data_IF_389687497913
#
_entry.id   IF_389687497913
#
_cell.length_a   1.000
_cell.length_b   1.000
_cell.length_c   1.000
_cell.angle_alpha   90.00
_cell.angle_beta   90.00
_cell.angle_gamma   90.00
#
_symmetry.space_group_name_H-M   'P 1'
#
loop_
_entity.id
_entity.type
_entity.pdbx_description
1 polymer ?
#
# COMPACT_ATOMS: atom_id res chain seq x y z
N UNK A 1 -52.32 -9.22 -12.41
CA UNK A 1 -52.07 -10.46 -11.74
C UNK A 1 -52.78 -11.59 -12.76
N UNK A 2 -51.79 -12.08 -13.96
CA UNK A 2 -51.71 -13.16 -14.34
C UNK A 2 -51.02 -13.94 -13.08
N UNK A 3 -51.48 -15.71 -13.41
CA UNK A 3 -50.63 -16.82 -12.70
C UNK A 3 -49.79 -17.67 -13.91
N UNK A 4 -48.55 -17.88 -13.89
CA UNK A 4 -47.94 -18.49 -14.81
C UNK A 4 -46.68 -19.61 -13.34
N UNK A 5 -47.17 -21.03 -14.08
CA UNK A 5 -46.51 -22.24 -13.64
C UNK A 5 -45.19 -22.65 -14.79
N UNK A 6 -44.74 -22.95 -14.00
CA UNK A 6 -43.42 -23.86 -14.91
C UNK A 6 -44.03 -25.12 -14.97
N UNK A 7 -42.61 -26.13 -14.86
CA UNK A 7 -42.87 -27.25 -15.23
C UNK A 7 -41.45 -27.72 -13.71
N UNK A 8 -40.92 -29.03 -14.22
CA UNK A 8 -40.50 -29.50 -13.07
C UNK A 8 -39.05 -29.52 -13.49
N UNK A 9 -38.02 -28.88 -14.79
CA UNK A 9 -37.23 -28.88 -15.68
C UNK A 9 -36.99 -27.22 -15.53
N UNK A 10 -35.81 -27.25 -16.35
CA UNK A 10 -35.44 -25.86 -16.77
C UNK A 10 -36.49 -25.08 -17.73
N UNK A 11 -37.04 -23.51 -16.81
CA UNK A 11 -38.42 -22.84 -17.50
C UNK A 11 -37.89 -21.49 -17.75
N UNK A 12 -38.41 -20.81 -18.73
CA UNK A 12 -37.89 -19.52 -18.94
C UNK A 12 -39.24 -18.92 -18.82
N UNK A 13 -39.45 -18.32 -17.87
CA UNK A 13 -40.98 -17.56 -17.42
C UNK A 13 -40.77 -16.26 -17.49
N UNK A 14 -41.73 -15.40 -17.92
CA UNK A 14 -42.09 -13.45 -18.23
C UNK A 14 -43.39 -13.19 -17.74
N UNK A 15 -43.62 -12.90 -17.12
CA UNK A 15 -44.39 -11.96 -16.89
C UNK A 15 -45.05 -10.53 -17.68
N UNK A 16 -45.90 -9.81 -17.61
CA UNK A 16 -46.40 -8.89 -18.23
C UNK A 16 -45.75 -7.29 -17.54
N UNK A 17 -46.49 -6.51 -17.87
CA UNK A 17 -45.99 -5.09 -17.32
C UNK A 17 -47.40 -4.78 -16.39
N UNK A 18 -48.27 -5.97 -15.78
CA UNK A 18 -48.91 -5.77 -14.68
C UNK A 18 -48.76 -6.93 -13.58
N UNK A 19 -48.72 -6.57 -12.01
CA UNK A 19 -48.63 -7.26 -11.23
C UNK A 19 -48.95 -9.20 -10.99
N UNK A 20 -47.97 -9.64 -11.19
CA UNK A 20 -47.92 -11.22 -11.49
C UNK A 20 -47.81 -11.92 -10.72
N UNK A 21 -47.75 -13.72 -10.55
CA UNK A 21 -47.40 -14.38 -9.77
C UNK A 21 -46.62 -15.42 -10.91
N UNK A 22 -45.51 -15.87 -10.32
CA UNK A 22 -44.22 -16.73 -11.16
C UNK A 22 -43.75 -17.44 -10.38
N UNK A 23 -44.07 -18.99 -10.61
CA UNK A 23 -43.79 -20.13 -9.92
C UNK A 23 -42.58 -21.20 -10.94
N UNK A 24 -41.54 -21.33 -10.46
CA UNK A 24 -40.74 -22.23 -11.34
C UNK A 24 -40.81 -23.77 -10.77
N UNK A 25 -40.46 -23.89 -9.64
CA UNK A 25 -40.90 -25.27 -9.12
C UNK A 25 -39.57 -25.70 -8.71
N UNK A 26 -39.35 -26.53 -10.12
CA UNK A 26 -38.17 -27.63 -9.65
C UNK A 26 -37.26 -27.66 -11.62
N UNK A 27 -35.62 -26.93 -10.78
CA UNK A 27 -35.15 -26.85 -11.86
C UNK A 27 -34.29 -25.56 -11.87
N UNK A 28 -33.39 -25.42 -12.75
CA UNK A 28 -32.27 -24.03 -12.87
C UNK A 28 -33.54 -22.81 -13.89
N UNK A 29 -34.14 -22.39 -13.08
CA UNK A 29 -35.32 -21.42 -13.86
C UNK A 29 -35.01 -20.44 -14.57
N UNK A 30 -35.37 -19.65 -15.24
CA UNK A 30 -35.22 -17.82 -15.12
C UNK A 30 -36.59 -17.05 -15.20
N UNK A 31 -36.93 -16.45 -14.24
CA UNK A 31 -38.07 -15.56 -13.98
C UNK A 31 -37.50 -13.77 -14.43
N UNK A 32 -38.86 -13.14 -15.14
CA UNK A 32 -38.79 -12.23 -15.75
C UNK A 32 -40.42 -12.02 -15.00
N UNK A 33 -40.31 -11.04 -14.07
CA UNK A 33 -41.52 -9.75 -13.71
C UNK A 33 -41.84 -9.04 -14.42
N UNK A 34 -41.31 -8.32 -15.46
CA UNK A 34 -41.12 -7.24 -16.28
C UNK A 34 -41.88 -5.56 -15.26
N UNK A 35 -43.21 -5.72 -15.16
CA UNK A 35 -43.35 -4.30 -14.24
C UNK A 35 -44.99 -4.71 -13.39
N UNK A 36 -45.15 -4.06 -12.53
CA UNK A 36 -45.88 -3.92 -11.55
C UNK A 36 -45.34 -4.32 -10.42
N UNK A 37 -46.21 -5.15 -9.22
CA UNK A 37 -46.13 -5.24 -8.18
C UNK A 37 -45.83 -7.12 -8.08
N UNK A 38 -44.64 -8.00 -8.64
CA UNK A 38 -45.27 -9.58 -8.97
C UNK A 38 -44.47 -10.06 -7.68
N UNK A 39 -44.67 -11.26 -7.91
CA UNK A 39 -44.10 -11.81 -6.75
C UNK A 39 -43.44 -13.50 -7.73
N UNK A 40 -42.33 -13.66 -7.89
CA UNK A 40 -41.86 -15.02 -8.53
C UNK A 40 -41.00 -15.58 -7.44
N UNK A 41 -41.70 -16.94 -7.44
CA UNK A 41 -40.77 -18.28 -6.87
C UNK A 41 -39.93 -19.02 -7.66
N UNK A 42 -38.73 -18.97 -7.53
CA UNK A 42 -37.84 -20.24 -8.24
C UNK A 42 -38.14 -21.50 -7.60
N UNK A 43 -37.83 -21.63 -6.63
CA UNK A 43 -38.55 -23.28 -6.10
C UNK A 43 -37.20 -24.20 -5.38
N UNK A 44 -36.54 -25.40 -6.29
CA UNK A 44 -35.45 -25.74 -6.47
C UNK A 44 -34.61 -25.50 -7.51
N UNK A 45 -33.38 -25.87 -7.32
CA UNK A 45 -32.64 -25.65 -8.26
C UNK A 45 -31.78 -24.13 -8.10
N UNK A 46 -30.81 -23.87 -9.17
CA UNK A 46 -30.09 -22.37 -8.94
C UNK A 46 -30.86 -21.48 -10.04
N UNK A 47 -32.04 -20.85 -9.57
CA UNK A 47 -32.98 -19.58 -10.17
C UNK A 47 -32.39 -18.58 -10.35
N UNK A 48 -32.91 -17.51 -11.85
CA UNK A 48 -32.59 -16.59 -12.16
C UNK A 48 -33.79 -15.80 -11.87
N UNK A 49 -33.48 -14.43 -11.19
CA UNK A 49 -34.96 -13.76 -10.88
C UNK A 49 -34.82 -12.15 -11.32
N UNK A 50 -35.43 -11.77 -12.32
CA UNK A 50 -35.40 -10.07 -12.33
C UNK A 50 -36.89 -9.57 -12.11
N UNK A 51 -37.04 -8.95 -11.24
CA UNK A 51 -38.65 -8.62 -10.72
C UNK A 51 -38.90 -7.09 -11.70
N UNK A 52 -37.84 -6.73 -12.54
CA UNK A 52 -38.48 -5.20 -13.36
C UNK A 52 -39.16 -4.58 -12.66
N UNK A 53 -39.85 -3.57 -12.96
CA UNK A 53 -39.99 -2.09 -12.76
C UNK A 53 -41.48 -2.84 -10.97
N UNK A 54 -40.99 -2.40 -10.29
CA UNK A 54 -42.60 -2.04 -9.39
C UNK A 54 -41.58 -2.69 -7.64
N UNK A 55 -42.94 -2.99 -6.90
CA UNK A 55 -42.82 -3.31 -5.57
C UNK A 55 -42.73 -4.84 -5.57
N UNK A 56 -41.76 -5.54 -6.00
CA UNK A 56 -41.48 -7.09 -5.89
C UNK A 56 -41.54 -7.91 -4.63
N UNK A 57 -42.04 -9.42 -4.77
CA UNK A 57 -41.08 -9.96 -3.67
C UNK A 57 -40.66 -11.85 -4.35
N UNK A 58 -39.77 -11.44 -4.47
CA UNK A 58 -38.59 -12.63 -5.25
C UNK A 58 -37.68 -13.44 -4.20
N UNK A 59 -38.45 -14.86 -4.21
CA UNK A 59 -38.00 -15.80 -3.29
C UNK A 59 -37.32 -16.74 -4.17
N UNK A 60 -35.80 -17.55 -4.09
CA UNK A 60 -35.31 -17.96 -4.48
C UNK A 60 -35.75 -19.17 -4.28
N UNK A 61 -35.85 -19.90 -3.37
CA UNK A 61 -36.05 -20.74 -2.52
C UNK A 61 -34.84 -21.88 -1.64
N UNK A 62 -34.46 -22.67 -2.57
CA UNK A 62 -33.57 -23.87 -2.69
C UNK A 62 -32.71 -23.79 -3.81
N UNK A 63 -30.81 -23.43 -3.27
CA UNK A 63 -30.22 -23.88 -4.39
C UNK A 63 -29.15 -22.59 -4.22
N UNK A 64 -28.81 -22.09 -5.43
CA UNK A 64 -27.89 -20.84 -5.44
C UNK A 64 -28.59 -20.15 -6.54
N UNK A 65 -28.95 -18.92 -5.73
CA UNK A 65 -30.19 -18.26 -6.88
C UNK A 65 -29.93 -16.50 -6.95
N UNK A 66 -29.72 -16.08 -7.92
CA UNK A 66 -29.35 -15.19 -8.38
C UNK A 66 -30.30 -13.63 -9.10
N UNK A 67 -30.11 -12.83 -8.07
CA UNK A 67 -30.84 -11.76 -8.99
C UNK A 67 -30.13 -10.55 -9.38
N UNK A 68 -30.99 -10.21 -10.91
CA UNK A 68 -30.41 -9.48 -11.86
C UNK A 68 -30.58 -8.18 -12.24
N UNK A 69 -29.82 -7.37 -12.04
CA UNK A 69 -29.99 -5.85 -12.11
C UNK A 69 -29.29 -5.44 -13.24
N UNK A 70 -28.58 -6.31 -14.01
CA UNK A 70 -27.66 -5.51 -15.31
C UNK A 70 -28.21 -4.33 -16.54
N UNK A 71 -29.36 -4.49 -16.35
CA UNK A 71 -30.14 -3.58 -17.20
C UNK A 71 -30.17 -2.11 -16.94
N UNK A 72 -29.91 -2.18 -15.23
CA UNK A 72 -30.57 -1.02 -14.37
C UNK A 72 -29.22 -0.10 -14.12
N UNK A 73 -29.43 1.52 -14.58
CA UNK A 73 -28.78 2.11 -14.39
C UNK A 73 -28.69 3.42 -13.36
N UNK A 74 -29.42 2.88 -12.02
CA UNK A 74 -29.10 3.73 -11.07
C UNK A 74 -29.09 2.91 -10.26
N UNK A 75 -28.28 3.34 -8.74
CA UNK A 75 -28.00 2.62 -7.84
C UNK A 75 -28.34 1.43 -7.42
N UNK A 76 -28.08 0.25 -7.33
CA UNK A 76 -28.69 -0.67 -6.22
C UNK A 76 -28.25 -0.95 -4.95
N UNK A 77 -28.84 -0.84 -4.22
CA UNK A 77 -28.75 -1.25 -2.69
C UNK A 77 -29.32 -2.45 -2.16
N UNK A 78 -28.31 -3.65 -1.58
CA UNK A 78 -29.45 -4.54 -1.10
C UNK A 78 -28.27 -5.21 0.05
N UNK A 79 -29.48 -6.04 1.15
CA UNK A 79 -28.78 -6.57 2.02
C UNK A 79 -29.42 -7.66 2.25
N UNK A 80 -28.77 -8.44 2.23
CA UNK A 80 -29.21 -10.13 2.37
C UNK A 80 -29.82 -10.23 3.87
N UNK A 81 -29.59 -9.74 4.77
CA UNK A 81 -29.63 -9.86 6.29
C UNK A 81 -30.71 -9.03 6.31
N UNK A 82 -31.70 -8.55 5.43
CA UNK A 82 -32.93 -7.56 5.89
C UNK A 82 -34.11 -7.75 4.85
N UNK A 83 -33.37 -8.84 3.79
CA UNK A 83 -33.68 -8.96 2.62
C UNK A 83 -34.86 -7.85 1.61
N UNK A 84 -34.03 -6.77 1.60
CA UNK A 84 -34.51 -6.04 0.67
C UNK A 84 -33.47 -5.01 0.12
N UNK A 85 -34.45 -4.62 -0.89
CA UNK A 85 -33.37 -4.04 -2.36
C UNK A 85 -33.58 -2.81 -2.57
N UNK A 86 -33.35 -1.92 -2.99
CA UNK A 86 -33.96 -0.23 -3.02
C UNK A 86 -32.83 0.30 -4.03
N UNK A 87 -33.34 1.58 -4.74
CA UNK A 87 -33.03 1.90 -5.75
C UNK A 87 -33.03 3.38 -5.56
N UNK A 88 -31.94 4.27 -5.31
CA UNK A 88 -32.00 5.41 -4.61
C UNK A 88 -32.21 6.22 -6.20
N UNK A 89 -33.04 7.11 -6.37
CA UNK A 89 -33.88 7.70 -7.52
C UNK A 89 -34.51 7.05 -8.05
N UNK A 90 -35.19 5.57 -7.80
CA UNK A 90 -36.23 4.98 -8.24
C UNK A 90 -37.38 5.10 -6.93
N UNK A 91 -37.97 6.09 -6.20
CA UNK A 91 -38.80 5.67 -5.43
C UNK A 91 -39.84 4.64 -5.16
N UNK A 92 -40.41 4.30 -6.41
CA UNK A 92 -41.27 3.42 -6.96
C UNK A 92 -40.87 2.16 -7.27
N UNK A 93 -39.87 1.53 -6.59
CA UNK A 93 -38.87 0.37 -7.06
C UNK A 93 -38.49 -0.39 -5.59
N UNK A 94 -38.52 -1.35 -4.97
CA UNK A 94 -37.97 -1.70 -4.37
C UNK A 94 -38.24 -3.14 -4.38
N UNK A 95 -37.54 -4.24 -3.93
CA UNK A 95 -37.46 -5.61 -3.40
C UNK A 95 -37.81 -6.23 -2.53
N UNK A 96 -38.69 -7.08 -2.08
CA UNK A 96 -38.35 -7.82 -0.66
C UNK A 96 -37.68 -9.28 -1.26
N UNK A 97 -36.65 -9.84 -1.13
CA UNK A 97 -35.75 -11.55 -1.21
C UNK A 97 -35.82 -12.02 -0.42
N UNK A 98 -35.86 -13.38 -0.73
CA UNK A 98 -35.73 -14.03 0.53
C UNK A 98 -35.19 -15.34 -0.57
N UNK A 99 -34.61 -16.09 0.25
CA UNK A 99 -33.09 -17.01 0.07
C UNK A 99 -32.62 -16.84 -1.66
N UNK A 100 -31.66 -15.71 -1.17
CA UNK A 100 -30.99 -15.23 -2.79
C UNK A 100 -29.62 -15.06 -1.97
N UNK A 101 -28.52 -15.86 -2.35
CA UNK A 101 -27.37 -15.88 -2.44
C UNK A 101 -26.62 -14.93 -3.53
N UNK A 102 -27.13 -15.01 -4.73
CA UNK A 102 -26.44 -14.31 -5.65
C UNK A 102 -27.05 -12.73 -6.61
N UNK A 103 -26.10 -11.30 -6.21
CA UNK A 103 -26.57 -10.31 -6.84
C UNK A 103 -25.71 -10.01 -8.26
N UNK A 104 -26.25 -9.74 -9.44
CA UNK A 104 -25.67 -9.40 -10.62
C UNK A 104 -26.38 -7.77 -10.12
N UNK A 105 -25.43 -6.72 -10.28
CA UNK A 105 -25.84 -5.20 -10.39
C UNK A 105 -25.50 -4.12 -11.98
N UNK A 106 -26.28 -3.42 -11.65
CA UNK A 106 -26.06 -2.40 -12.31
C UNK A 106 -25.17 -1.45 -13.50
N UNK A 107 -25.15 -0.25 -13.92
CA UNK A 107 -24.26 0.33 -14.44
C UNK A 107 -23.44 1.43 -13.87
N UNK A 108 -24.42 1.73 -12.50
CA UNK A 108 -24.18 2.56 -11.84
C UNK A 108 -23.42 1.97 -10.57
N UNK A 109 -23.03 3.08 -9.14
CA UNK A 109 -22.72 2.12 -8.32
C UNK A 109 -23.24 1.86 -7.26
N UNK A 110 -23.19 0.33 -6.86
CA UNK A 110 -23.85 -0.20 -6.67
C UNK A 110 -23.30 -1.14 -4.67
N UNK A 111 -24.43 -1.38 -4.10
CA UNK A 111 -23.71 -1.47 -2.57
C UNK A 111 -24.86 -2.75 -2.13
N UNK A 112 -24.02 -3.79 -1.60
CA UNK A 112 -24.34 -5.47 -1.83
C UNK A 112 -23.43 -5.85 -0.43
N UNK A 113 -24.46 -6.49 0.27
CA UNK A 113 -24.47 -6.81 1.73
C UNK A 113 -24.73 -7.92 2.12
N UNK A 114 -23.83 -8.86 2.11
CA UNK A 114 -24.17 -10.53 2.34
C UNK A 114 -24.57 -10.81 3.48
N UNK A 115 -24.67 -12.15 3.76
CA UNK A 115 -25.29 -12.84 5.03
C UNK A 115 -24.03 -13.96 5.78
N UNK A 116 -24.52 -15.30 6.12
CA UNK A 116 -23.71 -15.90 6.77
C UNK A 116 -23.48 -17.28 5.63
N UNK A 117 -24.08 -16.89 4.87
CA UNK A 117 -24.20 -17.88 3.68
C UNK A 117 -22.80 -17.73 2.78
N UNK A 118 -22.71 -18.44 1.72
CA UNK A 118 -21.85 -18.53 0.54
C UNK A 118 -22.71 -17.45 -0.21
N UNK A 119 -22.23 -16.42 -0.57
CA UNK A 119 -22.55 -15.16 -1.37
C UNK A 119 -21.88 -15.12 -2.57
N UNK A 120 -22.97 -14.93 -4.10
CA UNK A 120 -22.12 -14.60 -5.33
C UNK A 120 -22.51 -12.94 -5.88
N UNK A 121 -21.56 -12.30 -5.60
CA UNK A 121 -21.95 -10.65 -6.16
C UNK A 121 -21.14 -10.34 -7.42
N UNK A 122 -21.88 -9.31 -8.33
CA UNK A 122 -20.94 -8.95 -9.36
C UNK A 122 -21.42 -7.50 -9.50
N UNK A 123 -20.77 -6.70 -9.50
CA UNK A 123 -20.86 -4.69 -8.90
C UNK A 123 -21.01 -4.53 -10.96
N UNK A 124 -20.93 -5.06 -12.06
CA UNK A 124 -20.81 -4.54 -13.44
C UNK A 124 -19.73 -3.34 -13.30
N UNK A 125 -20.47 -2.08 -13.70
CA UNK A 125 -19.75 -0.92 -13.89
C UNK A 125 -20.23 0.25 -13.15
N UNK A 126 -19.43 0.70 -12.69
CA UNK A 126 -20.09 1.72 -11.25
C UNK A 126 -18.65 1.89 -10.46
N UNK A 127 -18.71 2.48 -9.28
CA UNK A 127 -17.16 2.58 -8.11
C UNK A 127 -18.69 1.19 -7.21
N UNK A 128 -18.30 0.22 -6.97
CA UNK A 128 -19.29 -0.29 -6.32
C UNK A 128 -18.60 -0.91 -4.90
N UNK A 129 -19.15 -1.34 -4.14
CA UNK A 129 -19.63 -1.25 -2.57
C UNK A 129 -19.50 -3.02 -2.43
N UNK A 130 -19.09 -4.06 -2.10
CA UNK A 130 -19.32 -5.11 -2.12
C UNK A 130 -18.57 -6.01 -0.85
N UNK A 131 -20.08 -6.25 0.24
CA UNK A 131 -19.59 -7.09 1.17
C UNK A 131 -19.67 -7.96 1.69
N UNK A 132 -19.02 -9.69 2.06
CA UNK A 132 -19.70 -10.91 1.89
C UNK A 132 -20.22 -11.44 3.75
N UNK A 133 -19.47 -10.55 4.29
CA UNK A 133 -19.36 -10.89 5.58
C UNK A 133 -19.25 -12.60 6.25
N UNK A 134 -19.57 -13.05 6.23
CA UNK A 134 -19.55 -14.14 6.89
C UNK A 134 -19.79 -15.48 5.39
N UNK A 135 -18.47 -16.38 5.19
CA UNK A 135 -19.11 -17.85 4.11
C UNK A 135 -18.12 -17.76 3.21
N UNK A 136 -18.18 -18.59 2.18
CA UNK A 136 -17.08 -17.99 1.19
C UNK A 136 -17.43 -17.62 -0.37
N UNK A 137 -17.27 -16.85 -0.20
CA UNK A 137 -17.82 -15.69 -0.63
C UNK A 137 -17.21 -15.58 -2.20
N UNK A 138 -18.04 -14.88 -3.13
CA UNK A 138 -17.36 -14.49 -4.38
C UNK A 138 -17.79 -13.50 -4.68
N UNK A 139 -16.89 -12.25 -4.92
CA UNK A 139 -17.01 -10.91 -4.88
C UNK A 139 -16.25 -9.83 -6.38
N UNK A 140 -16.79 -9.71 -7.36
CA UNK A 140 -16.59 -9.82 -8.56
C UNK A 140 -17.02 -7.84 -8.45
N UNK A 141 -15.97 -6.85 -8.82
CA UNK A 141 -16.35 -5.50 -8.88
C UNK A 141 -16.93 -4.74 -10.12
N UNK A 142 -16.00 -5.38 -10.99
CA UNK A 142 -16.10 -5.36 -12.81
C UNK A 142 -15.26 -3.65 -12.92
N UNK A 143 -15.91 -3.13 -13.22
CA UNK A 143 -15.50 -1.51 -14.13
C UNK A 143 -15.89 -0.70 -13.09
N UNK A 144 -14.98 -0.03 -12.34
CA UNK A 144 -14.66 1.74 -12.12
C UNK A 144 -13.63 1.17 -10.60
N UNK A 145 -14.04 2.01 -9.92
CA UNK A 145 -12.97 1.84 -8.65
C UNK A 145 -14.05 1.24 -7.50
N UNK A 146 -13.55 0.38 -7.02
CA UNK A 146 -14.80 -0.77 -6.61
C UNK A 146 -13.46 -0.90 -4.81
N UNK A 147 -14.70 -1.42 -4.29
CA UNK A 147 -14.41 -1.54 -2.61
C UNK A 147 -15.02 -3.06 -2.40
N UNK A 148 -14.19 -4.60 -2.07
CA UNK A 148 -14.83 -5.52 -2.04
C UNK A 148 -14.22 -6.06 -0.51
N UNK A 149 -14.94 -6.71 -0.10
CA UNK A 149 -14.70 -7.25 1.49
C UNK A 149 -15.74 -8.30 1.67
N UNK A 150 -14.17 -9.35 1.56
CA UNK A 150 -14.73 -10.68 1.49
C UNK A 150 -15.77 -10.88 2.97
N UNK A 151 -14.50 -10.61 4.37
CA UNK A 151 -15.00 -10.95 5.56
C UNK A 151 -14.38 -11.86 6.43
N UNK A 152 -15.45 -13.00 6.96
CA UNK A 152 -14.72 -13.97 7.88
C UNK A 152 -15.04 -15.54 6.61
N UNK A 153 -13.67 -16.62 6.53
CA UNK A 153 -13.74 -17.37 5.86
C UNK A 153 -13.15 -17.22 4.25
N UNK A 154 -12.80 -18.58 3.53
CA UNK A 154 -11.66 -18.11 2.66
C UNK A 154 -12.86 -17.38 1.08
N UNK A 155 -12.70 -16.06 0.75
CA UNK A 155 -13.29 -15.62 -0.36
C UNK A 155 -12.58 -15.86 -1.56
N UNK A 156 -12.96 -15.22 -2.83
CA UNK A 156 -12.52 -14.98 -3.81
C UNK A 156 -12.80 -13.48 -4.19
N UNK A 157 -12.34 -12.36 -4.29
CA UNK A 157 -11.92 -11.62 -4.65
C UNK A 157 -11.44 -10.93 -6.44
N UNK A 158 -12.43 -10.56 -7.12
CA UNK A 158 -11.86 -9.58 -8.13
C UNK A 158 -12.46 -8.21 -8.48
N UNK A 159 -11.64 -7.52 -8.21
CA UNK A 159 -11.65 -5.82 -8.18
C UNK A 159 -12.03 -5.24 -9.81
N UNK A 160 -11.38 -5.79 -11.04
CA UNK A 160 -11.65 -5.60 -12.36
C UNK A 160 -10.60 -4.84 -12.74
N UNK A 161 -11.69 -3.60 -13.82
CA UNK A 161 -10.72 -2.39 -14.25
C UNK A 161 -11.03 -1.51 -13.44
N UNK A 162 -10.19 -0.64 -13.35
CA UNK A 162 -9.63 0.30 -12.45
C UNK A 162 -9.04 0.93 -11.04
N UNK A 163 -8.84 1.36 -10.08
CA UNK A 163 -8.54 1.42 -9.09
C UNK A 163 -9.22 0.79 -7.88
N UNK A 164 -9.02 -0.39 -7.27
CA UNK A 164 -9.61 -1.40 -6.66
C UNK A 164 -9.30 -1.38 -4.81
N UNK A 165 -9.89 -1.31 -4.22
CA UNK A 165 -9.40 -1.40 -2.69
C UNK A 165 -10.24 -3.21 -2.38
N UNK A 166 -9.39 -4.51 -1.72
CA UNK A 166 -10.21 -5.53 -1.62
C UNK A 166 -9.42 -5.55 -0.76
N UNK A 167 -10.14 -7.02 0.78
CA UNK A 167 -9.97 -7.48 1.79
C UNK A 167 -10.50 -8.61 1.87
N UNK A 168 -9.57 -9.71 2.47
CA UNK A 168 -9.79 -11.32 2.27
C UNK A 168 -10.15 -11.02 3.81
N UNK A 169 -9.32 -10.09 4.84
CA UNK A 169 -9.39 -10.65 6.42
C UNK A 169 -8.81 -11.71 6.80
N UNK A 170 -9.83 -12.58 7.20
CA UNK A 170 -9.18 -14.19 8.22
C UNK A 170 -9.57 -15.07 7.21
N UNK A 171 -8.54 -16.00 6.73
CA UNK A 171 -8.60 -17.18 6.36
C UNK A 171 -8.07 -17.22 5.00
N UNK A 172 -7.67 -18.52 3.82
CA UNK A 172 -7.33 -18.27 2.73
C UNK A 172 -7.75 -17.73 2.07
N UNK A 173 -8.07 -16.76 1.03
CA UNK A 173 -8.45 -16.01 0.15
C UNK A 173 -7.58 -16.13 -0.67
N UNK A 174 -8.29 -15.54 -1.85
CA UNK A 174 -7.78 -15.51 -3.21
C UNK A 174 -7.94 -14.01 -4.18
N UNK A 175 -7.57 -13.56 -4.49
CA UNK A 175 -7.18 -12.05 -5.34
C UNK A 175 -7.23 -12.41 -6.75
N UNK A 176 -7.71 -11.62 -7.08
CA UNK A 176 -7.83 -11.38 -8.86
C UNK A 176 -7.67 -9.86 -9.11
N UNK A 177 -6.92 -9.27 -9.90
CA UNK A 177 -7.20 -8.13 -10.58
C UNK A 177 -8.18 -8.55 -11.34
N UNK A 178 -8.91 -9.31 -12.62
CA UNK A 178 -9.27 -9.44 -13.77
C UNK A 178 -9.88 -10.99 -13.96
N UNK A 179 -10.71 -11.34 -13.69
CA UNK A 179 -11.40 -12.43 -14.24
C UNK A 179 -11.09 -13.13 -15.65
N UNK A 180 -11.59 -11.98 -16.73
CA UNK A 180 -11.14 -12.56 -18.38
C UNK A 180 -11.04 -11.27 -18.67
N UNK A 181 -9.45 -10.82 -20.06
CA UNK A 181 -9.18 -10.36 -20.99
C UNK A 181 -8.08 -9.76 -20.07
N UNK A 182 -6.79 -9.41 -21.50
CA UNK A 182 -5.56 -8.48 -20.91
C UNK A 182 -5.97 -6.85 -21.38
N UNK A 183 -5.87 -6.11 -20.65
CA UNK A 183 -5.21 -4.61 -20.49
C UNK A 183 -6.17 -3.74 -20.43
N UNK A 184 -6.59 -2.62 -19.54
CA UNK A 184 -5.43 -2.04 -18.59
C UNK A 184 -6.22 -2.15 -17.40
N UNK A 185 -5.65 -3.15 -16.31
CA UNK A 185 -5.94 -3.28 -15.00
C UNK A 185 -5.55 -1.72 -14.17
N UNK A 186 -6.16 -1.23 -13.30
CA UNK A 186 -5.63 -0.30 -12.43
C UNK A 186 -4.78 -0.51 -11.40
N UNK A 187 -4.23 0.73 -10.46
CA UNK A 187 -3.67 0.75 -9.53
C UNK A 187 -4.41 0.07 -8.48
N UNK A 188 -4.29 -1.20 -8.21
CA UNK A 188 -5.18 -2.11 -6.75
C UNK A 188 -4.24 -1.60 -5.16
N UNK A 189 -5.24 -1.72 -4.69
CA UNK A 189 -4.83 -1.78 -3.26
C UNK A 189 -5.46 -3.22 -2.53
N UNK A 190 -4.79 -4.24 -2.14
CA UNK A 190 -4.93 -4.93 -1.66
C UNK A 190 -4.42 -5.31 -0.22
N UNK A 191 -5.31 -5.70 0.63
CA UNK A 191 -5.28 -5.58 2.21
C UNK A 191 -5.65 -7.09 2.61
N UNK A 192 -4.35 -7.58 3.04
CA UNK A 192 -4.31 -9.38 3.77
C UNK A 192 -3.91 -8.78 5.28
N UNK A 193 -4.70 -9.96 6.02
CA UNK A 193 -4.17 -10.43 7.31
C UNK A 193 -3.64 -11.62 7.85
N UNK A 194 -4.41 -12.75 7.99
CA UNK A 194 -4.01 -14.08 8.76
C UNK A 194 -4.64 -15.02 7.64
N UNK A 195 -3.87 -15.80 6.84
CA UNK A 195 -4.16 -17.04 6.38
C UNK A 195 -3.52 -17.13 5.43
N UNK A 196 -3.10 -18.33 4.66
CA UNK A 196 -2.82 -18.65 3.13
C UNK A 196 -2.84 -18.12 1.67
N UNK A 197 -2.84 -16.71 1.75
CA UNK A 197 -3.39 -15.95 0.39
C UNK A 197 -2.68 -16.53 -0.55
N UNK A 198 -3.65 -16.29 -2.24
CA UNK A 198 -2.97 -16.03 -3.12
C UNK A 198 -3.52 -14.93 -4.09
N UNK A 199 -2.30 -14.53 -4.25
CA UNK A 199 -2.64 -12.59 -4.65
C UNK A 199 -2.31 -12.47 -6.30
N UNK A 200 -2.49 -12.22 -6.83
CA UNK A 200 -2.30 -11.42 -8.19
C UNK A 200 -3.21 -10.14 -8.86
N UNK A 201 -2.01 -9.56 -8.85
CA UNK A 201 -2.30 -7.37 -8.91
C UNK A 201 -2.76 -6.99 -10.17
N UNK A 202 -2.17 -8.03 -11.04
CA UNK A 202 -2.36 -7.55 -12.71
C UNK A 202 -2.00 -6.87 -13.47
N UNK A 203 -2.03 -5.65 -14.04
CA UNK A 203 -1.45 -4.73 -14.52
C UNK A 203 -1.67 -3.64 -13.72
N UNK A 204 -0.55 -2.83 -13.57
CA UNK A 204 -0.78 -1.39 -13.13
C UNK A 204 0.18 -0.88 -12.00
N UNK A 205 0.58 -0.03 -10.92
CA UNK A 205 0.94 -0.15 -10.20
C UNK A 205 0.45 -0.64 -8.78
N UNK A 206 0.83 -1.88 -8.52
CA UNK A 206 -0.94 -2.67 -6.93
C UNK A 206 0.31 -2.33 -6.38
N UNK A 207 -0.42 -2.23 -4.74
CA UNK A 207 -0.20 -1.95 -3.64
C UNK A 207 -0.39 -3.14 -2.72
N UNK A 208 0.48 -3.93 -2.18
CA UNK A 208 -0.11 -4.95 -1.35
C UNK A 208 0.34 -4.55 0.28
N UNK A 209 -0.44 -4.13 1.12
CA UNK A 209 -0.81 -4.02 2.24
C UNK A 209 -1.08 -5.20 3.10
N UNK A 210 -0.06 -5.17 4.35
CA UNK A 210 0.24 -6.39 4.75
C UNK A 210 0.11 -6.30 6.14
N UNK A 211 -1.36 -6.26 6.82
CA UNK A 211 -1.41 -5.93 8.35
C UNK A 211 -1.60 -7.41 9.13
N UNK A 212 -0.59 -7.67 10.11
CA UNK A 212 -0.21 -8.20 11.28
C UNK A 212 -1.16 -8.14 12.43
N UNK A 213 -2.12 -8.90 12.68
CA UNK A 213 -3.00 -8.65 14.06
C UNK A 213 -2.26 -8.80 15.33
N UNK A 214 -2.04 -8.03 16.39
CA UNK A 214 -1.79 -7.57 17.58
C UNK A 214 -2.04 -8.63 18.27
N UNK A 215 -1.60 -9.80 18.43
CA UNK A 215 -2.16 -10.58 19.38
C UNK A 215 -2.02 -10.52 21.36
N UNK A 216 -3.10 -9.98 21.42
CA UNK A 216 -3.38 -10.02 23.00
C UNK A 216 -3.38 -11.02 23.36
N UNK A 217 -2.37 -11.91 23.46
CA UNK A 217 -2.52 -12.58 24.65
C UNK A 217 -1.70 -12.74 25.86
N UNK A 218 -2.43 -12.30 27.09
CA UNK A 218 -2.53 -12.38 28.20
C UNK A 218 -1.25 -13.10 28.53
N UNK A 219 -0.76 -11.43 29.41
CA UNK A 219 0.43 -12.25 30.34
C UNK A 219 1.78 -12.41 30.27
N UNK A 220 2.46 -10.94 30.39
CA UNK A 220 3.69 -10.79 30.70
C UNK A 220 5.08 -11.11 29.91
N UNK A 221 4.85 -10.68 28.25
CA UNK A 221 6.31 -10.83 27.60
C UNK A 221 5.92 -10.08 26.90
N UNK A 222 6.92 -8.66 26.72
CA UNK A 222 6.46 -7.77 25.86
C UNK A 222 6.94 -8.52 24.24
N UNK A 223 6.08 -8.99 23.38
CA UNK A 223 6.06 -9.46 22.15
C UNK A 223 7.13 -8.51 20.84
N UNK A 224 7.54 -8.91 20.20
CA UNK A 224 8.23 -8.38 18.90
C UNK A 224 6.94 -8.90 17.91
N UNK A 225 6.64 -7.42 17.32
CA UNK A 225 5.71 -8.09 15.96
C UNK A 225 6.49 -8.43 15.40
N UNK A 226 5.45 -10.22 14.91
CA UNK A 226 6.41 -10.48 13.78
C UNK A 226 6.65 -9.82 12.39
N UNK A 227 7.81 -10.10 12.44
CA UNK A 227 7.78 -9.36 10.86
C UNK A 227 7.47 -10.25 9.26
N UNK A 228 7.48 -9.18 8.67
CA UNK A 228 6.93 -9.49 7.08
C UNK A 228 8.29 -10.20 6.23
N UNK A 229 8.26 -11.21 5.83
CA UNK A 229 9.16 -11.64 4.77
C UNK A 229 8.85 -11.78 3.12
N UNK A 230 9.19 -10.85 2.33
CA UNK A 230 8.80 -10.68 1.05
C UNK A 230 9.72 -10.70 -0.02
N UNK A 231 9.39 -11.61 -1.01
CA UNK A 231 9.86 -11.76 -2.30
C UNK A 231 9.26 -11.73 -2.92
N UNK A 232 8.89 -10.24 -3.71
CA UNK A 232 8.23 -9.92 -4.96
C UNK A 232 9.02 -10.75 -6.45
N UNK A 233 10.42 -10.71 -6.93
CA UNK A 233 10.97 -11.38 -7.46
C UNK A 233 10.47 -12.98 -7.56
N UNK A 234 10.46 -14.08 -6.38
CA UNK A 234 10.04 -15.13 -6.67
C UNK A 234 8.50 -15.18 -5.93
N UNK A 235 8.08 -14.21 -6.02
CA UNK A 235 6.25 -14.40 -5.45
C UNK A 235 6.11 -14.78 -4.53
N UNK A 236 6.88 -14.57 -3.33
CA UNK A 236 6.79 -15.41 -1.93
C UNK A 236 6.57 -14.51 -1.13
N UNK A 237 5.60 -13.99 0.01
CA UNK A 237 5.62 -13.83 1.18
C UNK A 237 5.36 -14.62 2.30
N UNK A 238 5.92 -14.45 3.47
CA UNK A 238 6.08 -15.19 5.08
C UNK A 238 5.43 -14.27 5.45
N UNK A 239 3.96 -14.10 6.87
CA UNK A 239 3.86 -13.31 7.65
C UNK A 239 3.94 -14.39 9.36
N UNK A 240 4.94 -13.68 9.58
CA UNK A 240 5.09 -14.69 11.22
C UNK A 240 5.93 -15.90 11.34
N UNK A 241 6.27 -16.49 10.47
CA UNK A 241 6.82 -17.89 10.39
C UNK A 241 6.11 -18.87 10.20
N UNK A 242 4.54 -18.63 9.78
CA UNK A 242 3.42 -19.21 10.26
C UNK A 242 3.38 -20.22 8.84
N UNK A 243 2.84 -18.88 8.07
CA UNK A 243 2.67 -20.44 6.27
C UNK A 243 3.29 -18.69 4.92
N UNK A 244 3.17 -19.48 4.16
CA UNK A 244 3.69 -18.94 2.46
C UNK A 244 2.42 -18.57 2.09
N UNK A 245 2.36 -17.49 1.84
CA UNK A 245 1.36 -16.50 1.03
C UNK A 245 1.83 -16.70 -0.53
N UNK A 246 1.10 -16.63 -1.60
CA UNK A 246 1.86 -16.55 -2.74
C UNK A 246 1.22 -15.01 -3.93
N UNK A 247 2.18 -14.47 -3.61
CA UNK A 247 2.22 -12.76 -4.32
C UNK A 247 3.02 -12.81 -5.79
N UNK A 248 2.20 -12.30 -6.64
CA UNK A 248 2.39 -12.30 -8.16
C UNK A 248 2.12 -10.74 -8.84
N UNK A 249 2.56 -9.90 -9.78
CA UNK A 249 2.27 -8.34 -9.87
C UNK A 249 1.87 -7.55 -8.77
N UNK A 250 3.19 -7.24 -8.32
CA UNK A 250 2.70 -6.22 -6.75
C UNK A 250 4.02 -5.47 -7.15
N UNK A 251 3.65 -3.78 -7.34
CA UNK A 251 4.90 -3.45 -7.03
C UNK A 251 5.53 -2.41 -6.04
N UNK A 252 4.32 -2.27 -5.12
CA UNK A 252 4.35 -1.56 -4.17
C UNK A 252 3.86 -2.65 -2.88
N UNK A 253 4.71 -1.76 -1.98
CA UNK A 253 4.30 -2.48 -0.51
C UNK A 253 4.48 -1.58 0.71
N UNK A 254 3.56 -2.36 1.63
CA UNK A 254 3.09 -1.39 2.85
C UNK A 254 3.38 -2.34 3.82
N UNK A 255 4.37 -2.65 5.34
CA UNK A 255 4.50 -3.65 6.20
C UNK A 255 3.95 -3.06 7.43
N UNK A 256 3.53 -3.70 8.31
CA UNK A 256 3.16 -3.21 10.13
C UNK A 256 4.53 -2.89 10.57
N UNK A 257 4.23 -2.68 12.33
CA UNK A 257 5.49 -2.38 12.80
C UNK A 257 6.11 -3.79 13.11
N UNK A 258 7.15 -3.96 12.81
CA UNK A 258 7.97 -5.87 13.16
C UNK A 258 9.45 -5.54 12.24
N UNK A 259 10.04 -6.78 12.54
CA UNK A 259 11.43 -6.56 11.85
C UNK A 259 11.11 -7.22 10.46
N UNK A 260 10.97 -6.56 9.09
CA UNK A 260 10.15 -6.59 8.00
C UNK A 260 11.53 -7.26 7.46
N UNK A 261 11.76 -7.95 6.09
CA UNK A 261 12.44 -8.35 4.96
C UNK A 261 11.33 -7.94 3.80
N UNK A 262 11.88 -7.03 2.79
CA UNK A 262 11.36 -6.90 1.68
C UNK A 262 12.79 -7.36 0.62
N UNK A 263 12.44 -8.05 -0.46
CA UNK A 263 12.96 -7.80 -1.85
C UNK A 263 11.72 -7.56 -3.10
N UNK A 264 12.09 -6.33 -3.33
CA UNK A 264 11.44 -5.30 -4.63
C UNK A 264 11.73 -6.50 -5.98
N UNK A 265 11.00 -5.96 -6.67
CA UNK A 265 11.19 -6.54 -8.54
C UNK A 265 11.79 -5.74 -9.02
N UNK A 266 11.70 -5.73 -10.18
CA UNK A 266 12.53 -4.95 -11.58
C UNK A 266 12.18 -3.95 -11.66
N UNK A 267 10.66 -3.45 -11.21
CA UNK A 267 9.67 -2.70 -11.32
C UNK A 267 9.85 -1.67 -10.83
N UNK A 268 9.75 0.09 -11.15
CA UNK A 268 9.77 1.22 -10.09
C UNK A 268 8.79 0.62 -8.66
N UNK A 269 9.29 0.67 -7.57
CA UNK A 269 8.76 -0.17 -6.34
C UNK A 269 8.40 1.05 -5.42
N UNK A 270 7.90 1.07 -4.59
CA UNK A 270 7.35 2.06 -3.24
C UNK A 270 7.54 0.97 -2.65
N UNK A 271 8.06 0.82 -1.22
CA UNK A 271 8.19 0.32 -0.46
C UNK A 271 8.41 0.94 1.24
N UNK A 272 7.41 0.93 1.47
CA UNK A 272 7.17 1.35 3.04
C UNK A 272 7.64 0.25 4.27
N UNK A 273 8.36 0.48 4.70
CA UNK A 273 7.86 -0.96 6.25
C UNK A 273 8.19 0.66 7.49
N UNK A 274 7.25 -0.02 8.37
CA UNK A 274 7.01 1.21 9.36
C UNK A 274 7.95 0.40 10.66
N UNK A 275 8.04 0.31 12.19
CA UNK A 275 8.89 0.81 13.58
C UNK A 275 9.55 -0.92 13.54
N UNK A 276 10.49 -1.44 13.41
CA UNK A 276 11.36 -2.34 13.43
C UNK A 276 12.51 -2.69 12.90
N UNK A 277 13.33 -3.60 13.36
CA UNK A 277 14.99 -3.83 12.05
C UNK A 277 14.55 -4.35 11.14
N UNK A 278 14.20 -3.20 10.41
CA UNK A 278 14.24 -3.76 8.59
C UNK A 278 15.18 -4.02 7.74
N UNK A 279 14.69 -4.72 7.22
CA UNK A 279 15.83 -4.93 5.77
C UNK A 279 15.25 -4.84 4.11
N UNK A 280 15.32 -4.07 3.38
CA UNK A 280 14.74 -3.97 1.94
C UNK A 280 16.10 -3.81 1.31
N UNK A 281 15.60 -4.50 0.51
CA UNK A 281 16.09 -4.97 -1.37
C UNK A 281 15.26 -4.65 -2.60
N UNK A 282 15.11 -3.35 -3.01
CA UNK A 282 14.57 -2.84 -3.90
C UNK A 282 14.69 -3.10 -5.35
N UNK A 283 15.83 -3.51 -5.98
CA UNK A 283 16.31 -4.63 -6.72
C UNK A 283 16.71 -3.65 -7.90
N UNK A 284 15.59 -3.41 -8.96
CA UNK A 284 15.75 -2.68 -10.22
C UNK A 284 14.61 -1.45 -10.25
N UNK A 285 14.82 -0.42 -11.08
CA UNK A 285 14.42 0.02 -11.25
C UNK A 285 14.51 1.71 -10.57
N UNK A 286 13.33 3.01 -10.88
CA UNK A 286 13.65 3.84 -9.60
C UNK A 286 12.71 3.14 -8.79
N UNK A 287 12.91 3.42 -7.21
CA UNK A 287 12.24 2.64 -6.26
C UNK A 287 12.66 3.71 -5.21
N UNK A 288 11.42 3.90 -4.48
CA UNK A 288 11.23 4.70 -3.42
C UNK A 288 11.36 3.70 -1.89
N UNK A 289 11.98 4.03 -1.39
CA UNK A 289 12.29 3.66 0.25
C UNK A 289 11.44 4.05 1.16
N UNK A 290 11.50 4.31 1.75
CA UNK A 290 10.95 4.58 3.71
C UNK A 290 10.57 3.39 4.62
N UNK A 291 11.74 3.83 5.41
CA UNK A 291 11.84 3.41 6.95
C UNK A 291 11.35 3.34 7.41
N UNK A 292 10.97 2.52 9.18
CA UNK A 292 10.07 2.79 9.84
C UNK A 292 10.45 3.86 11.16
N UNK A 293 9.97 4.73 12.04
CA UNK A 293 10.49 5.62 12.86
C UNK A 293 11.06 5.07 13.74
N UNK A 294 11.40 4.01 14.25
CA UNK A 294 12.07 3.12 15.15
C UNK A 294 12.72 1.70 14.52
N UNK A 295 13.73 1.44 14.35
CA UNK A 295 14.61 -0.14 14.23
C UNK A 295 16.20 0.67 14.20
N UNK A 296 16.78 -0.34 14.00
CA UNK A 296 18.05 -0.17 12.98
C UNK A 296 17.87 -1.21 11.48
N UNK A 297 17.38 0.04 10.40
CA UNK A 297 17.33 -0.16 8.98
C UNK A 297 18.38 -0.65 8.39
N UNK A 298 18.37 -1.39 7.49
CA UNK A 298 19.02 -1.59 5.99
C UNK A 298 18.47 -1.53 4.88
N UNK A 299 18.70 -0.99 4.24
CA UNK A 299 17.98 0.07 2.94
C UNK A 299 19.35 0.45 1.83
N UNK A 300 18.57 -0.57 0.54
CA UNK A 300 19.29 -0.92 -0.74
C UNK A 300 18.41 -0.12 -1.27
N UNK A 301 18.20 0.65 -2.41
CA UNK A 301 17.45 0.42 -3.55
C UNK A 301 18.18 -0.02 -4.86
N UNK A 302 19.84 -0.30 -5.04
CA UNK A 302 19.77 -1.37 -5.88
C UNK A 302 20.13 -0.54 -7.45
N UNK A 303 19.59 -1.09 -8.65
CA UNK A 303 20.12 -0.35 -9.52
C UNK A 303 19.07 0.45 -10.19
N UNK A 304 19.10 2.06 -10.28
CA UNK A 304 18.41 3.27 -11.26
C UNK A 304 18.62 4.19 -10.37
N UNK A 305 17.87 5.13 -10.66
CA UNK A 305 17.44 6.39 -10.07
C UNK A 305 16.87 6.33 -8.76
N UNK A 306 17.06 6.29 -6.95
CA UNK A 306 16.70 5.52 -6.10
C UNK A 306 16.18 6.89 -5.18
N UNK A 307 14.83 6.78 -4.91
CA UNK A 307 14.62 7.68 -3.28
C UNK A 307 14.81 6.44 -1.84
N UNK A 308 15.56 6.90 -1.36
CA UNK A 308 15.80 6.29 0.10
C UNK A 308 15.41 7.25 1.45
N UNK A 309 14.56 6.91 2.20
CA UNK A 309 13.99 7.74 3.84
C UNK A 309 14.37 7.02 4.76
N UNK A 310 15.51 6.71 4.61
CA UNK A 310 16.24 6.77 6.61
C UNK A 310 15.42 7.39 7.16
N UNK A 311 14.64 7.04 8.68
CA UNK A 311 14.03 7.65 9.63
C UNK A 311 14.95 7.57 10.46
N UNK A 312 15.63 8.48 10.74
CA UNK A 312 15.80 8.51 12.39
C UNK A 312 15.85 8.53 13.31
N UNK A 313 16.08 7.34 13.96
CA UNK A 313 15.78 6.57 15.51
C UNK A 313 16.29 7.52 16.08
N UNK A 314 15.44 8.60 16.59
CA UNK A 314 16.35 9.19 17.93
C UNK A 314 15.79 8.73 19.29
N UNK A 315 16.35 7.82 19.89
CA UNK A 315 16.89 6.94 21.18
C UNK A 315 17.20 7.88 22.05
N UNK A 316 16.57 8.49 23.14
CA UNK A 316 16.97 9.41 23.65
C UNK A 316 16.96 8.25 25.25
N UNK A 317 18.32 7.63 25.47
CA UNK A 317 18.86 7.86 26.95
C UNK A 317 19.25 8.60 27.55
N UNK A 318 18.77 8.67 28.94
CA UNK A 318 18.60 9.56 29.74
C UNK A 318 20.33 9.39 30.12
N UNK A 319 21.51 9.76 30.14
CA UNK A 319 22.73 9.98 30.76
C UNK A 319 22.89 11.33 31.67
N UNK A 320 22.41 10.62 32.94
CA UNK A 320 22.95 11.75 33.87
C UNK A 320 23.67 13.28 33.85
N UNK A 321 24.41 13.10 33.02
CA UNK A 321 24.92 14.82 32.70
C UNK A 321 24.90 15.20 31.38
N UNK A 322 23.73 15.47 30.98
CA UNK A 322 23.87 16.08 29.80
C UNK A 322 24.28 16.70 28.42
N UNK A 323 24.86 15.33 27.72
CA UNK A 323 25.18 15.37 26.14
C UNK A 323 23.68 14.40 25.82
N UNK A 324 23.35 14.65 24.47
CA UNK A 324 23.23 13.96 23.49
C UNK A 324 23.41 12.89 22.62
N UNK A 325 22.59 11.76 22.61
CA UNK A 325 23.72 10.85 21.64
C UNK A 325 22.73 9.88 20.89
N UNK A 326 22.53 10.68 19.45
CA UNK A 326 21.73 9.85 18.58
C UNK A 326 22.26 8.27 17.87
N UNK A 327 21.95 7.47 18.53
CA UNK A 327 22.74 6.32 18.01
C UNK A 327 21.35 5.81 17.12
N UNK A 328 21.17 5.59 16.11
CA UNK A 328 20.61 5.27 14.92
C UNK A 328 21.66 4.68 13.88
N UNK A 329 21.94 3.53 14.00
CA UNK A 329 23.20 2.19 13.04
C UNK A 329 22.58 2.37 11.75
N UNK A 330 21.54 2.74 11.06
CA UNK A 330 20.76 2.66 9.66
C UNK A 330 21.68 2.46 8.57
N UNK A 331 22.31 1.44 7.57
CA UNK A 331 22.61 0.98 6.62
C UNK A 331 21.92 1.24 5.78
N UNK A 332 22.36 2.51 4.47
CA UNK A 332 21.45 3.21 3.43
C UNK A 332 22.16 3.15 2.62
N UNK A 333 21.91 2.23 1.31
CA UNK A 333 22.80 1.87 0.31
C UNK A 333 21.67 2.78 -1.23
N UNK A 334 22.63 3.70 -2.07
CA UNK A 334 21.70 3.99 -3.31
C UNK A 334 21.84 2.98 -4.54
N UNK A 335 23.18 2.35 -4.56
CA UNK A 335 23.52 1.46 -5.55
C UNK A 335 24.22 1.57 -7.04
N UNK A 336 24.13 1.21 -8.34
CA UNK A 336 23.81 1.96 -9.29
C UNK A 336 22.83 3.17 -9.55
N UNK A 337 23.42 4.20 -9.96
CA UNK A 337 22.59 5.16 -10.34
C UNK A 337 22.59 6.68 -9.78
N UNK A 338 21.86 7.47 -10.18
CA UNK A 338 21.63 9.16 -9.36
C UNK A 338 20.69 8.89 -8.05
N UNK A 339 21.07 8.62 -7.20
CA UNK A 339 20.42 8.34 -5.96
C UNK A 339 20.03 9.52 -4.87
N UNK A 340 18.65 9.47 -4.15
CA UNK A 340 18.49 10.76 -3.51
C UNK A 340 18.26 9.88 -2.03
N UNK A 341 19.45 9.94 -0.79
CA UNK A 341 19.40 9.80 0.07
C UNK A 341 18.87 10.59 1.51
N UNK A 342 17.84 10.45 1.58
CA UNK A 342 17.46 11.05 3.36
C UNK A 342 17.80 10.51 4.28
N UNK A 343 18.47 11.16 5.18
CA UNK A 343 19.03 10.25 6.19
C UNK A 343 18.25 10.21 7.67
N UNK A 344 17.32 11.35 8.03
CA UNK A 344 17.01 11.71 8.68
C UNK A 344 17.84 11.95 10.08
N UNK A 345 17.45 11.98 11.35
CA UNK A 345 18.41 11.86 12.74
C UNK A 345 19.06 11.02 13.36
N UNK A 346 19.78 10.89 12.75
CA UNK A 346 21.04 9.73 13.48
C UNK A 346 22.36 9.22 12.82
N UNK A 347 23.41 8.50 13.39
CA UNK A 347 24.69 8.27 12.79
C UNK A 347 24.18 6.91 11.74
N UNK A 348 23.20 7.02 10.17
CA UNK A 348 23.49 6.07 9.44
C UNK A 348 25.06 5.68 8.66
N UNK A 349 25.31 4.39 8.74
CA UNK A 349 26.23 3.83 7.39
C UNK A 349 25.49 4.14 6.46
N UNK A 350 26.05 4.96 5.49
CA UNK A 350 25.32 5.80 4.16
C UNK A 350 26.39 5.69 2.75
N UNK A 351 25.90 5.37 1.95
CA UNK A 351 26.39 4.81 0.65
C UNK A 351 25.72 5.24 -0.50
N UNK A 352 25.90 6.35 -1.38
CA UNK A 352 24.88 6.50 -2.42
C UNK A 352 25.42 5.24 -3.33
N UNK A 353 26.99 5.11 -3.75
CA UNK A 353 27.32 4.17 -4.45
C UNK A 353 27.80 4.39 -6.12
N UNK A 354 27.09 3.96 -7.53
CA UNK A 354 27.50 3.84 -8.28
C UNK A 354 26.92 5.29 -9.03
N UNK A 355 27.12 6.70 -9.07
CA UNK A 355 26.70 7.72 -10.23
C UNK A 355 26.89 8.98 -9.49
N UNK A 356 25.90 9.99 -9.09
CA UNK A 356 25.92 10.75 -9.30
C UNK A 356 24.63 11.12 -7.69
N UNK A 357 25.19 11.21 -6.86
CA UNK A 357 24.20 10.63 -5.29
C UNK A 357 23.98 12.18 -4.78
N UNK A 358 23.05 12.47 -3.78
CA UNK A 358 22.39 13.22 -2.85
C UNK A 358 21.49 13.09 -1.97
N UNK A 359 22.68 14.04 -1.14
CA UNK A 359 22.42 13.75 0.67
C UNK A 359 21.47 14.57 1.07
N UNK A 360 20.78 14.17 1.63
CA UNK A 360 19.35 15.29 2.40
C UNK A 360 19.58 14.76 4.11
N UNK A 361 20.46 16.18 4.25
CA UNK A 361 20.13 15.48 6.16
C UNK A 361 18.98 16.70 6.81
N UNK A 362 19.05 16.47 7.95
CA UNK A 362 17.56 17.10 8.48
C UNK A 362 16.40 17.12 7.81
N UNK A 363 14.91 16.57 7.47
CA UNK A 363 13.64 17.08 7.22
C UNK A 363 12.93 16.12 7.84
N UNK A 364 12.19 16.58 8.64
CA UNK A 364 10.80 16.79 9.39
C UNK A 364 9.30 17.30 8.77
N UNK A 365 8.41 16.91 8.82
CA UNK A 365 7.10 15.27 8.98
C UNK A 365 6.96 14.89 8.45
N UNK A 366 6.30 13.12 7.74
CA UNK A 366 5.46 13.06 7.19
C UNK A 366 4.17 13.09 8.20
N UNK A 367 3.28 13.02 7.66
CA UNK A 367 1.81 12.30 8.49
C UNK A 367 1.02 11.69 7.37
N UNK A 368 0.28 11.06 7.69
CA UNK A 368 0.29 9.74 6.56
C UNK A 368 -1.91 9.96 7.18
N UNK A 369 -2.45 10.84 5.76
CA UNK A 369 -3.66 9.87 5.77
C UNK A 369 -3.77 9.95 4.81
N UNK A 370 -4.39 8.52 4.02
CA UNK A 370 -4.73 8.42 2.91
C UNK A 370 -5.34 9.05 1.78
N UNK A 371 -4.09 9.08 0.79
CA UNK A 371 -4.60 9.42 -0.87
C UNK A 371 -4.31 10.74 -1.16
N UNK A 372 -3.76 12.01 -0.45
CA UNK A 372 -3.33 13.23 -1.06
C UNK A 372 -2.01 13.51 -0.26
N UNK A 373 -0.92 13.51 -0.95
CA UNK A 373 0.57 14.57 -0.39
C UNK A 373 -0.10 15.94 -0.61
N UNK A 374 0.46 16.54 0.59
CA UNK A 374 0.73 18.02 0.62
C UNK A 374 2.12 18.52 1.27
N UNK A 375 3.03 18.83 0.18
CA UNK A 375 4.25 19.44 0.53
C UNK A 375 4.12 20.40 1.17
N UNK A 376 5.02 20.43 2.11
CA UNK A 376 5.24 21.69 3.23
C UNK A 376 6.87 21.58 3.72
N UNK A 377 7.51 22.50 3.01
CA UNK A 377 8.89 22.55 3.28
C UNK A 377 9.12 24.03 4.60
N UNK A 378 9.85 23.30 5.43
CA UNK A 378 10.27 24.23 6.57
C UNK A 378 11.91 23.61 6.73
N UNK A 379 12.71 24.86 5.49
CA UNK A 379 13.65 25.94 5.93
C UNK A 379 14.97 25.07 5.75
N UNK A 380 16.39 25.78 5.51
CA UNK A 380 17.20 25.33 4.32
C UNK A 380 17.83 23.41 4.15
N UNK A 381 17.93 23.50 2.88
CA UNK A 381 18.59 21.80 2.98
C UNK A 381 20.08 22.12 2.78
N UNK A 382 21.50 21.53 3.24
CA UNK A 382 22.34 21.25 3.00
C UNK A 382 22.60 20.05 1.98
N UNK A 383 23.17 20.37 0.59
CA UNK A 383 23.45 19.27 -0.29
C UNK A 383 24.48 19.63 -0.11
N UNK A 384 24.99 18.38 0.23
CA UNK A 384 26.59 17.69 -0.20
C UNK A 384 26.41 16.40 -1.98
N UNK A 385 27.55 17.60 -2.58
CA UNK A 385 27.68 16.76 -3.96
C UNK A 385 29.01 15.82 -3.60
N UNK A 386 28.84 14.80 -3.29
CA UNK A 386 29.75 13.45 -3.44
C UNK A 386 30.20 13.35 -4.89
N UNK A 387 31.93 13.59 -5.49
CA UNK A 387 32.14 13.64 -6.62
C UNK A 387 33.85 12.26 -6.45
N UNK A 388 32.78 11.15 -6.74
CA UNK A 388 34.19 9.68 -7.31
C UNK A 388 34.80 9.54 -6.27
N UNK A 389 34.20 8.70 -5.91
CA UNK A 389 35.15 7.55 -4.63
C UNK A 389 35.19 7.11 -3.17
N UNK A 390 33.62 6.96 -2.27
CA UNK A 390 33.37 5.90 -1.76
C UNK A 390 34.30 6.89 -0.07
N UNK A 391 33.84 8.02 -0.29
CA UNK A 391 34.61 8.30 1.32
C UNK A 391 33.72 8.80 2.33
N UNK A 392 33.56 8.29 3.59
CA UNK A 392 32.88 8.22 4.25
C UNK A 392 32.87 9.53 5.33
N UNK A 393 31.80 10.19 5.02
CA UNK A 393 31.73 11.58 5.64
C UNK A 393 31.08 11.59 7.04
N UNK A 394 31.37 11.62 8.35
CA UNK A 394 30.75 11.84 9.97
C UNK A 394 30.48 13.29 9.78
N UNK A 395 29.40 13.29 10.13
CA UNK A 395 28.65 14.87 10.40
C UNK A 395 28.08 14.44 11.80
N UNK A 396 28.65 15.49 13.17
CA UNK A 396 28.00 15.95 14.34
C UNK A 396 27.23 16.81 14.27
N UNK A 397 26.10 16.59 14.63
CA UNK A 397 25.19 18.33 14.73
C UNK A 397 24.47 18.68 15.99
N UNK A 398 25.20 19.20 16.94
CA UNK A 398 25.09 19.73 18.01
C UNK A 398 23.71 20.79 17.97
N UNK A 399 22.79 20.64 18.86
CA UNK A 399 21.41 21.29 18.79
C UNK A 399 21.51 23.07 19.08
N UNK A 400 22.45 22.41 20.15
CA UNK A 400 22.46 24.35 20.92
C UNK A 400 23.14 25.14 20.00
N UNK A 401 24.18 25.27 18.92
CA UNK A 401 24.79 26.20 18.68
C UNK A 401 24.63 26.14 16.87
N UNK A 402 23.87 27.35 16.02
CA UNK A 402 23.93 27.37 14.93
C UNK A 402 25.63 27.76 15.00
N UNK A 403 26.23 27.87 12.76
CA UNK A 403 26.04 26.93 11.64
C UNK A 403 26.45 26.28 12.14
N UNK A 404 26.58 25.30 10.84
CA UNK A 404 26.80 23.84 10.91
C UNK A 404 28.36 23.65 10.83
N UNK A 405 28.93 22.65 12.47
CA UNK A 405 29.86 22.93 12.90
C UNK A 405 30.45 20.95 12.48
N UNK A 406 31.76 21.43 11.51
CA UNK A 406 32.37 20.00 11.25
C UNK A 406 33.04 19.24 12.49
N UNK A 407 32.50 18.35 13.05
CA UNK A 407 33.61 17.68 13.90
C UNK A 407 34.16 16.59 13.48
N UNK A 408 35.06 16.83 12.66
CA UNK A 408 36.26 15.80 12.23
C UNK A 408 36.94 15.17 13.81
N UNK A 409 37.51 14.56 13.80
CA UNK A 409 38.11 14.31 15.53
C UNK A 409 39.33 15.48 15.57
N UNK A 410 39.30 15.74 16.19
CA UNK A 410 40.39 17.12 17.11
C UNK A 410 40.19 18.04 16.58
N UNK A 411 39.70 19.32 17.10
CA UNK A 411 39.93 20.70 17.12
C UNK A 411 38.75 21.50 15.93
N UNK A 412 38.33 22.34 17.06
CA UNK A 412 37.16 23.21 16.46
C UNK A 412 37.42 24.34 15.22
N UNK A 413 37.28 24.26 13.98
CA UNK A 413 37.15 25.26 13.11
C UNK A 413 36.04 25.86 13.00
N UNK A 414 36.09 27.69 13.65
CA UNK A 414 34.55 28.23 12.88
C UNK A 414 35.35 28.70 11.57
N UNK A 415 34.27 28.56 10.99
CA UNK A 415 34.59 29.48 9.36
C UNK A 415 32.86 30.78 9.28
N UNK A 416 33.85 31.62 8.94
CA UNK A 416 33.02 33.22 8.29
C UNK A 416 32.22 33.16 7.38
N UNK A 417 32.83 32.57 6.31
CA UNK A 417 32.89 32.47 4.74
C UNK A 417 33.13 31.43 3.85
N UNK A 418 31.68 30.34 3.57
CA UNK A 418 32.19 29.75 2.67
C UNK A 418 32.07 30.30 1.16
N UNK A 419 32.90 30.41 0.21
CA UNK A 419 32.56 30.24 -1.35
C UNK A 419 32.92 29.74 -2.36
N UNK A 420 32.13 29.32 -3.30
CA UNK A 420 32.78 28.69 -4.30
C UNK A 420 32.79 29.36 -5.62
N UNK A 421 34.10 29.07 -6.59
CA UNK A 421 34.00 29.36 -8.04
C UNK A 421 34.53 28.18 -8.78
N UNK A 422 34.17 28.13 -9.84
CA UNK A 422 34.19 27.36 -10.97
C UNK A 422 34.97 27.54 -12.21
N UNK A 423 36.32 27.07 -12.30
CA UNK A 423 36.98 27.80 -13.27
C UNK A 423 37.13 25.94 -14.02
N UNK A 424 36.48 26.06 -15.38
CA UNK A 424 36.80 25.56 -16.14
C UNK A 424 35.85 24.03 -15.75
N UNK A 425 36.47 22.62 -15.43
CA UNK A 425 35.91 21.59 -15.10
C UNK A 425 36.30 21.73 -13.62
N UNK A 426 37.04 22.46 -12.76
CA UNK A 426 37.56 21.94 -11.17
C UNK A 426 36.87 23.29 -10.44
N UNK A 427 36.05 22.65 -9.28
CA UNK A 427 35.22 23.65 -8.79
C UNK A 427 36.32 24.04 -7.26
N UNK A 428 36.67 25.24 -6.81
CA UNK A 428 37.62 25.73 -6.13
C UNK A 428 36.58 26.50 -5.18
N UNK A 429 36.79 25.62 -4.15
CA UNK A 429 35.56 26.17 -2.58
C UNK A 429 36.86 26.85 -1.71
N UNK A 430 36.92 28.29 -1.60
CA UNK A 430 37.19 29.30 -0.68
C UNK A 430 36.69 28.94 0.93
N UNK A 431 37.47 28.29 2.26
CA UNK A 431 37.00 28.50 3.33
C UNK A 431 37.58 29.41 4.26
N UNK A 432 36.84 30.28 4.60
CA UNK A 432 37.90 31.66 5.05
C UNK A 432 37.39 31.92 6.42
N UNK A 433 38.56 31.13 7.30
CA UNK A 433 38.68 31.56 8.93
C UNK A 433 37.92 32.44 9.74
N UNK A 434 37.10 32.63 10.37
CA UNK A 434 36.93 33.67 11.48
C UNK A 434 37.83 33.58 12.33
N UNK A 435 38.09 35.34 12.32
CA UNK A 435 39.12 35.65 13.25
C UNK A 435 38.59 35.05 14.82
N UNK A 436 39.34 34.60 15.24
CA UNK A 436 39.21 33.63 17.13
C UNK A 436 39.19 35.37 17.78
N UNK A 437 38.47 35.58 18.39
CA UNK A 437 38.19 36.76 19.29
C UNK A 437 38.47 35.55 20.74
N UNK A 438 39.22 35.59 21.60
CA UNK A 438 39.70 35.50 22.98
C UNK A 438 40.46 34.08 22.94
N UNK A 439 41.61 34.10 23.74
CA UNK A 439 42.93 33.41 23.53
C UNK A 439 42.48 32.31 24.84
N UNK A 440 42.71 31.10 24.12
CA UNK A 440 44.04 30.54 25.43
C UNK A 440 45.41 30.13 23.90
N UNK A 441 46.44 30.59 25.06
CA UNK A 441 47.50 30.19 24.19
C UNK A 441 47.93 28.69 25.32
N UNK A 442 48.03 27.67 23.94
CA UNK A 442 48.48 26.54 23.77
C UNK A 442 47.92 25.48 22.94
N UNK A 443 48.77 25.00 21.94
CA UNK A 443 48.10 23.77 21.17
C UNK A 443 47.55 24.87 19.59
N UNK A 444 48.94 25.67 18.75
CA UNK A 444 48.79 25.38 17.81
C UNK A 444 50.28 24.37 17.17
N UNK A 445 49.97 23.09 17.12
CA UNK A 445 50.79 21.92 16.61
C UNK A 445 50.75 21.31 15.14
N UNK A 446 51.54 22.47 13.73
CA UNK A 446 51.43 21.97 12.03
C UNK A 446 50.25 21.11 12.04
N UNK A 447 49.57 21.76 11.05
CA UNK A 447 48.55 20.74 9.65
C UNK A 447 49.40 20.75 8.89
N UNK A 448 49.88 19.20 8.91
CA UNK A 448 50.27 18.19 7.72
C UNK A 448 49.56 17.39 7.06
N UNK A 449 49.28 18.23 5.90
CA UNK A 449 48.25 17.89 4.85
C UNK A 449 49.38 17.09 4.15
N UNK A 450 48.77 15.85 3.88
CA UNK A 450 49.06 14.73 3.30
C UNK A 450 48.74 14.56 1.76
N UNK A 451 49.10 14.48 0.93
CA UNK A 451 48.44 14.56 -0.24
C UNK A 451 49.33 12.99 -0.69
N UNK A 452 48.25 12.39 -0.82
CA UNK A 452 48.68 10.80 -1.43
C UNK A 452 48.72 10.95 -2.96
N UNK A 453 49.86 11.12 -3.87
CA UNK A 453 49.88 10.76 -5.30
C UNK A 453 49.34 12.27 -5.66
N UNK A 454 50.12 13.42 -5.98
CA UNK A 454 50.01 14.75 -6.14
C UNK A 454 51.64 14.93 -6.93
N UNK A 455 51.26 15.13 -8.03
CA UNK A 455 53.57 14.97 -8.91
C UNK A 455 53.45 16.19 -9.67
N UNK A 456 52.70 17.11 -9.16
CA UNK A 456 52.60 18.70 -9.64
C UNK A 456 53.54 19.93 -8.79
N UNK A 457 54.15 20.63 -8.77
CA UNK A 457 54.29 21.62 -8.09
C UNK A 457 53.59 22.37 -7.03
N UNK A 458 53.62 22.52 -5.77
CA UNK A 458 52.67 23.01 -4.99
C UNK A 458 52.81 24.39 -5.13
N UNK A 459 51.03 24.53 -5.36
CA UNK A 459 50.47 26.05 -5.45
C UNK A 459 51.18 27.05 -4.69
N UNK A 460 51.19 28.28 -4.64
CA UNK A 460 51.38 29.34 -3.64
C UNK A 460 50.08 29.27 -2.83
N UNK A 461 50.39 29.07 -0.95
CA UNK A 461 49.25 29.23 -0.37
C UNK A 461 49.12 30.95 -0.48
N UNK A 462 47.98 31.92 -0.60
CA UNK A 462 47.86 33.43 -0.02
C UNK A 462 46.46 33.42 1.11
#
# INVERSE_FOLDING_TARGET
MATIFGTNGVDELRGTATSDAIHGFWGDDSLVGVGGNDRLFGGNGADTLDGGDGTDLLDGGGGLDLIVYSSNTSPVRADLRTGVVSFPGQRWRSETIVSIEGIEGGSAGDTFIGDGAANTFRGNNGNDALSGNYGSDTLIGGAGNDSLDGGNGPDSLAGGFGNDTMRGDLHDDIFFSTVMVEEVDGDDAILISDGVDFIDGGAGSDTLVVTVPTYLEHWNRVWVTPGVKLNMALGTLVVADAERERVVSIENVETGDGDDAVNGSTADNLISVHDGDNVVFAGAGNDTIIGGEAGEETLNGGAGDDEIHGNGSIYIAPEDYGGYTAVSTDALSGGEGNDTIHTGWGMADVSGGEGSDTYVIADRVFTQVFGVYDFTYLHPSVTIMDFERGEKIELDVDPAHGPLTFVGRTTILEYSEIGYEVVGNDTIITLRLAPLTEYDDDYIDRLQVTLADYTGPLPDLV
#
